data_IF_738497066625
#
_entry.id   IF_738497066625
#
_cell.length_a   1.000
_cell.length_b   1.000
_cell.length_c   1.000
_cell.angle_alpha   90.00
_cell.angle_beta   90.00
_cell.angle_gamma   90.00
#
_symmetry.space_group_name_H-M   'P 1'
#
loop_
_entity.id
_entity.type
_entity.pdbx_description
1 polymer ?
#
# COMPACT_ATOMS: atom_id res chain seq x y z
N UNK A 1 24.06 -23.26 -5.02
CA UNK A 1 22.47 -23.72 -4.42
C UNK A 1 22.07 -21.80 -4.60
N UNK A 2 23.44 -20.64 -3.80
CA UNK A 2 22.75 -19.27 -3.94
C UNK A 2 22.35 -18.61 -5.52
N UNK A 3 22.54 -19.17 -6.44
CA UNK A 3 22.30 -18.83 -7.83
C UNK A 3 20.70 -19.30 -8.12
N UNK A 4 20.77 -20.59 -7.58
CA UNK A 4 19.20 -21.13 -8.04
C UNK A 4 17.63 -20.31 -7.47
N UNK A 5 18.83 -19.75 -5.92
CA UNK A 5 17.46 -19.14 -5.30
C UNK A 5 17.37 -18.06 -5.52
N UNK A 6 18.13 -17.27 -6.03
CA UNK A 6 18.23 -16.02 -6.99
C UNK A 6 17.53 -15.97 -7.88
N UNK A 7 17.42 -17.20 -8.84
CA UNK A 7 16.55 -17.07 -9.82
C UNK A 7 15.30 -17.68 -9.83
N UNK A 8 14.67 -18.38 -8.70
CA UNK A 8 13.65 -18.79 -8.20
C UNK A 8 12.63 -17.47 -8.22
N UNK A 9 13.23 -16.25 -7.31
CA UNK A 9 12.75 -15.19 -6.56
C UNK A 9 12.54 -14.38 -7.86
N UNK A 10 13.79 -14.32 -8.87
CA UNK A 10 13.52 -13.33 -10.30
C UNK A 10 12.41 -13.94 -10.73
N UNK A 11 12.02 -15.29 -10.84
CA UNK A 11 10.96 -15.38 -11.40
C UNK A 11 9.40 -15.64 -10.78
N UNK A 12 9.76 -15.17 -9.94
CA UNK A 12 8.41 -14.80 -8.77
C UNK A 12 7.91 -13.38 -9.36
N UNK A 13 9.31 -12.56 -9.77
CA UNK A 13 8.94 -10.90 -10.41
C UNK A 13 9.01 -10.68 -11.61
N UNK A 14 9.25 -12.01 -12.45
CA UNK A 14 8.65 -11.86 -13.94
C UNK A 14 7.15 -12.45 -14.05
N UNK A 15 6.42 -12.47 -12.94
CA UNK A 15 4.82 -13.46 -13.49
C UNK A 15 4.39 -11.96 -13.21
N UNK A 16 4.60 -10.78 -12.68
CA UNK A 16 3.60 -9.84 -12.95
C UNK A 16 3.88 -8.34 -12.92
N UNK A 17 3.82 -8.07 -14.48
CA UNK A 17 3.65 -6.53 -15.54
C UNK A 17 2.96 -6.03 -15.13
N UNK A 18 2.16 -5.59 -13.56
CA UNK A 18 1.17 -5.23 -13.68
C UNK A 18 0.73 -4.78 -11.82
N UNK A 19 1.73 -4.11 -11.02
CA UNK A 19 0.95 -4.21 -9.53
C UNK A 19 0.97 -2.63 -9.59
N UNK A 20 0.02 -1.92 -8.69
CA UNK A 20 0.09 -0.73 -8.10
C UNK A 20 -1.05 -0.78 -7.08
N UNK A 21 -0.55 -0.13 -5.96
CA UNK A 21 -1.66 -0.60 -4.58
C UNK A 21 -1.82 0.70 -4.48
N UNK A 22 -3.33 1.38 -4.12
CA UNK A 22 -3.15 2.25 -3.35
C UNK A 22 -4.55 2.46 -2.55
N UNK A 23 -4.62 2.43 -0.85
CA UNK A 23 -5.83 2.47 -0.41
C UNK A 23 -5.88 2.89 0.56
N UNK A 24 -4.35 3.01 1.78
CA UNK A 24 -4.56 3.90 2.73
C UNK A 24 -3.42 4.81 1.86
N UNK A 25 -3.33 5.87 1.86
CA UNK A 25 -2.56 6.69 0.93
C UNK A 25 -1.88 5.77 -0.46
N UNK A 26 -0.59 5.27 -0.15
CA UNK A 26 0.02 4.12 -1.48
C UNK A 26 -0.09 2.70 -0.68
N UNK A 27 -0.44 2.66 0.47
CA UNK A 27 -0.23 1.35 1.61
C UNK A 27 -1.48 0.32 1.02
N UNK A 28 -1.65 -1.11 0.97
CA UNK A 28 -3.09 -1.38 1.30
C UNK A 28 -3.40 -1.54 2.54
N UNK A 29 -4.88 -1.78 2.69
CA UNK A 29 -5.69 -1.34 3.74
C UNK A 29 -5.86 -2.56 4.48
N UNK A 30 -4.72 -3.90 4.36
CA UNK A 30 -4.41 -4.94 5.02
C UNK A 30 -3.66 -6.14 4.40
N UNK A 31 -3.34 -7.11 4.92
CA UNK A 31 -2.66 -8.11 4.57
C UNK A 31 -2.88 -9.34 4.88
N UNK A 32 -3.52 -10.26 4.32
CA UNK A 32 -3.84 -11.52 4.24
C UNK A 32 -5.40 -11.61 3.78
N UNK A 33 -6.08 -12.35 2.74
CA UNK A 33 -7.36 -12.13 2.40
C UNK A 33 -8.17 -12.18 3.54
N UNK A 34 -8.20 -12.86 4.61
CA UNK A 34 -9.20 -13.24 5.36
C UNK A 34 -9.66 -11.79 5.97
N UNK A 35 -8.39 -11.06 6.30
CA UNK A 35 -8.10 -9.71 7.26
C UNK A 35 -8.85 -8.95 6.07
N UNK A 36 -8.55 -8.65 5.14
CA UNK A 36 -9.19 -7.58 3.83
C UNK A 36 -10.87 -7.72 3.70
N UNK A 37 -11.10 -9.24 3.88
CA UNK A 37 -12.59 -9.26 4.32
C UNK A 37 -13.60 -8.61 5.27
N UNK A 38 -12.48 -8.06 6.10
CA UNK A 38 -12.82 -7.03 7.01
C UNK A 38 -12.18 -5.13 7.22
N UNK A 39 -11.96 -4.90 6.20
CA UNK A 39 -11.26 -4.07 5.67
C UNK A 39 -9.78 -3.90 6.14
N UNK A 40 -9.37 -4.77 6.43
CA UNK A 40 -7.94 -4.97 6.93
C UNK A 40 -7.99 -4.83 8.81
N UNK A 41 -9.43 -4.94 9.07
CA UNK A 41 -9.23 -5.10 10.40
C UNK A 41 -9.23 -6.77 11.31
N UNK A 42 -8.80 -6.21 12.47
CA UNK A 42 -8.67 -7.91 12.98
C UNK A 42 -7.18 -7.71 13.61
N UNK A 43 -6.63 -6.85 14.31
CA UNK A 43 -5.00 -6.73 14.29
C UNK A 43 -5.58 -8.00 15.81
N UNK A 44 -5.62 -8.29 16.69
CA UNK A 44 -6.41 -8.96 17.65
C UNK A 44 -6.23 -10.05 17.37
N UNK A 45 -6.50 -10.67 16.23
CA UNK A 45 -7.17 -11.94 15.54
C UNK A 45 -6.07 -12.45 14.46
N UNK A 46 -5.87 -13.93 14.64
CA UNK A 46 -4.87 -15.20 14.46
C UNK A 46 -5.84 -15.94 13.06
N UNK A 47 -6.26 -15.36 12.34
CA UNK A 47 -7.24 -15.66 11.10
C UNK A 47 -6.36 -16.98 10.32
N UNK A 48 -5.63 -16.34 9.78
CA UNK A 48 -4.79 -17.27 8.74
C UNK A 48 -2.91 -16.85 8.99
N UNK A 49 -2.08 -17.71 8.44
CA UNK A 49 -0.83 -16.71 8.28
C UNK A 49 -0.67 -15.93 8.26
N UNK A 50 -1.21 -15.10 6.96
CA UNK A 50 -0.98 -13.73 6.91
C UNK A 50 -1.19 -12.59 7.52
N UNK A 51 -1.95 -13.31 9.06
CA UNK A 51 -1.84 -12.35 9.98
C UNK A 51 -1.06 -12.03 10.69
N UNK A 52 0.36 -12.97 10.50
CA UNK A 52 1.50 -12.31 10.92
C UNK A 52 2.31 -10.89 10.24
N UNK A 53 1.89 -10.83 9.38
CA UNK A 53 2.16 -9.73 8.30
C UNK A 53 1.19 -8.37 9.41
N UNK A 54 0.18 -8.69 9.38
CA UNK A 54 -0.67 -7.21 10.62
C UNK A 54 0.17 -7.00 11.85
N UNK A 55 0.53 -8.46 12.32
CA UNK A 55 0.95 -8.44 13.76
C UNK A 55 2.08 -9.44 14.14
N UNK A 56 3.20 -9.31 13.86
CA UNK A 56 4.11 -10.76 14.27
C UNK A 56 3.33 -11.32 15.34
N UNK A 57 2.81 -11.15 16.43
CA UNK A 57 2.47 -11.91 17.16
C UNK A 57 1.69 -13.00 17.27
N UNK A 58 0.31 -12.25 16.03
CA UNK A 58 -0.64 -13.38 15.59
C UNK A 58 0.07 -14.63 14.16
N UNK A 59 1.07 -14.68 14.14
CA UNK A 59 1.80 -15.56 13.60
C UNK A 59 1.43 -17.22 14.34
N UNK A 60 0.48 -17.72 14.10
CA UNK A 60 0.11 -18.80 14.84
C UNK A 60 -0.29 -20.38 14.24
N UNK A 61 0.75 -21.33 13.95
CA UNK A 61 0.11 -22.43 13.49
C UNK A 61 0.36 -23.63 14.49
N UNK A 62 -0.14 -24.87 14.43
CA UNK A 62 -0.10 -26.02 15.22
C UNK A 62 0.58 -27.23 14.37
N UNK A 63 0.66 -26.87 13.36
CA UNK A 63 1.88 -28.00 12.27
C UNK A 63 2.59 -27.18 11.33
N UNK A 64 3.44 -27.51 10.20
CA UNK A 64 4.10 -26.88 9.02
C UNK A 64 2.39 -26.11 8.04
N UNK A 65 2.36 -24.89 8.03
CA UNK A 65 1.30 -24.05 6.99
C UNK A 65 1.97 -23.73 5.96
N UNK A 66 1.17 -23.67 4.86
CA UNK A 66 1.51 -22.83 3.53
C UNK A 66 0.58 -21.93 3.00
N UNK A 67 0.63 -20.76 2.48
CA UNK A 67 -0.44 -19.80 2.56
C UNK A 67 -0.11 -19.42 0.89
N UNK A 68 -1.16 -19.51 -0.50
CA UNK A 68 -0.80 -18.83 -1.74
C UNK A 68 -2.25 -17.91 -1.57
N UNK A 69 -1.67 -16.67 -1.61
CA UNK A 69 -3.58 -15.94 -1.66
C UNK A 69 -2.90 -15.04 -3.60
N UNK A 70 -3.50 -14.45 -3.96
CA UNK A 70 -3.95 -13.45 -5.15
C UNK A 70 -4.78 -12.34 -5.14
N UNK A 71 -4.74 -11.22 -4.91
CA UNK A 71 -5.86 -10.39 -5.49
C UNK A 71 -6.04 -9.57 -6.33
N UNK A 72 -6.95 -10.01 -7.24
CA UNK A 72 -7.20 -8.45 -8.52
C UNK A 72 -7.53 -6.98 -7.73
N UNK A 73 -7.30 -6.47 -8.19
CA UNK A 73 -7.04 -4.98 -8.13
C UNK A 73 -7.41 -4.35 -9.14
N UNK A 74 -8.78 -3.09 -8.75
CA UNK A 74 -9.06 -2.45 -10.03
C UNK A 74 -9.43 -1.09 -9.51
N UNK A 75 -8.46 -0.56 -9.98
CA UNK A 75 -8.69 1.31 -9.77
C UNK A 75 -8.93 1.97 -10.64
N UNK A 76 -9.68 2.75 -11.02
CA UNK A 76 -10.52 3.95 -11.97
C UNK A 76 -9.70 5.22 -11.47
N UNK A 77 -8.95 5.59 -11.91
CA UNK A 77 -8.08 6.97 -12.04
C UNK A 77 -8.04 8.07 -13.25
N UNK A 78 -8.52 9.29 -12.73
CA UNK A 78 -8.65 10.71 -13.56
C UNK A 78 -7.88 11.27 -13.00
N UNK A 79 -7.76 12.33 -13.69
CA UNK A 79 -7.52 14.18 -13.71
C UNK A 79 -8.37 15.07 -14.17
N UNK A 80 -8.67 16.16 -14.08
CA UNK A 80 -9.39 16.56 -14.88
C UNK A 80 -8.87 18.43 -14.89
N UNK A 81 -8.25 18.77 -15.62
CA UNK A 81 -8.04 20.24 -16.30
C UNK A 81 -9.12 21.54 -16.68
N UNK A 82 -9.54 22.38 -15.99
CA UNK A 82 -10.14 23.06 -16.20
C UNK A 82 -10.13 24.14 -17.78
N UNK A 83 -10.93 24.49 -18.05
CA UNK A 83 -10.75 25.86 -19.76
C UNK A 83 -10.23 27.06 -18.84
N UNK A 84 -9.25 27.76 -19.72
CA UNK A 84 -8.56 29.07 -19.06
C UNK A 84 -9.38 29.90 -20.50
N UNK A 85 -10.10 30.99 -19.91
CA UNK A 85 -10.01 32.39 -20.06
C UNK A 85 -8.92 33.32 -20.95
N UNK A 86 -8.12 33.61 -20.26
CA UNK A 86 -6.96 34.55 -20.18
C UNK A 86 -5.45 33.36 -19.87
N UNK A 87 -5.02 33.57 -20.78
CA UNK A 87 -3.50 32.67 -20.67
C UNK A 87 -2.38 33.72 -19.89
N UNK A 88 -1.93 33.58 -19.04
CA UNK A 88 -0.64 34.56 -18.22
C UNK A 88 0.45 33.70 -19.04
N UNK A 89 1.41 34.86 -19.65
CA UNK A 89 3.11 34.31 -19.95
C UNK A 89 3.47 33.41 -19.19
N UNK A 90 4.25 32.49 -19.47
CA UNK A 90 5.00 31.69 -18.71
C UNK A 90 4.47 30.81 -17.83
N UNK A 91 2.93 30.61 -17.84
CA UNK A 91 2.30 29.74 -16.78
C UNK A 91 2.24 28.81 -17.54
N UNK A 92 2.14 27.57 -16.60
CA UNK A 92 2.37 25.81 -17.37
C UNK A 92 0.83 25.45 -17.10
N UNK A 93 0.16 25.73 -18.66
CA UNK A 93 -1.38 25.44 -18.49
C UNK A 93 -1.22 23.71 -18.81
N UNK A 94 -2.24 22.98 -18.18
CA UNK A 94 -2.42 21.69 -18.69
C UNK A 94 -4.01 21.51 -19.78
N UNK A 95 -3.97 20.88 -20.95
CA UNK A 95 -4.81 20.59 -21.52
C UNK A 95 -5.98 20.76 -20.70
N UNK A 96 -7.39 21.61 -21.57
CA UNK A 96 -8.52 21.37 -20.83
C UNK A 96 -9.23 20.15 -21.18
N UNK A 97 -8.90 19.06 -20.49
CA UNK A 97 -9.74 17.77 -20.55
C UNK A 97 -9.87 17.26 -19.29
N UNK A 98 -10.67 15.55 -19.00
CA UNK A 98 -10.51 14.83 -18.71
C UNK A 98 -9.95 13.88 -19.01
N UNK A 99 -8.67 13.34 -18.76
CA UNK A 99 -8.11 12.14 -19.04
C UNK A 99 -7.74 10.91 -18.06
N UNK A 100 -8.44 9.81 -18.16
CA UNK A 100 -8.71 8.52 -17.35
C UNK A 100 -6.63 7.61 -17.40
N UNK A 101 -6.50 7.26 -16.42
CA UNK A 101 -5.35 5.95 -16.23
C UNK A 101 -5.79 4.77 -17.19
N UNK A 102 -4.45 4.34 -18.28
CA UNK A 102 -5.23 3.53 -19.00
C UNK A 102 -4.49 2.05 -18.37
N UNK A 103 -3.75 2.05 -17.23
CA UNK A 103 -3.80 0.89 -16.34
C UNK A 103 -4.50 0.79 -15.01
N UNK A 104 -5.47 -0.66 -15.98
CA UNK A 104 -6.81 -0.46 -14.48
C UNK A 104 -7.04 -1.59 -13.65
N UNK A 105 -5.51 -2.77 -13.76
CA UNK A 105 -6.30 -4.13 -13.30
C UNK A 105 -4.47 -4.40 -12.54
N UNK A 106 -4.47 -4.49 -11.61
CA UNK A 106 -3.36 -5.27 -10.98
C UNK A 106 -3.24 -6.61 -10.52
N UNK A 107 -2.82 -7.58 -10.52
CA UNK A 107 -2.62 -9.09 -9.85
C UNK A 107 -1.57 -9.03 -8.38
N UNK A 108 -1.67 -8.76 -7.04
CA UNK A 108 -1.01 -8.78 -5.94
C UNK A 108 -1.06 -10.50 -5.74
N UNK A 109 0.11 -10.82 -5.60
CA UNK A 109 0.35 -12.21 -5.23
C UNK A 109 0.67 -12.35 -3.67
N UNK A 110 0.50 -13.03 -2.96
CA UNK A 110 1.16 -12.71 -1.47
C UNK A 110 1.11 -14.49 -1.28
N UNK A 111 2.06 -14.70 0.09
CA UNK A 111 2.57 -16.08 0.34
C UNK A 111 3.28 -16.31 1.37
N UNK A 112 3.10 -17.66 2.49
CA UNK A 112 3.33 -17.58 4.15
C UNK A 112 3.71 -18.61 4.00
N UNK A 113 4.43 -19.60 4.99
CA UNK A 113 5.11 -20.19 5.11
C UNK A 113 5.32 -20.43 6.42
N UNK A 114 4.26 -21.04 7.67
CA UNK A 114 4.93 -21.12 8.96
C UNK A 114 5.09 -22.62 9.83
N UNK A 115 5.47 -22.51 10.96
CA UNK A 115 5.89 -24.00 11.61
C UNK A 115 5.98 -23.90 12.91
N UNK A 116 5.42 -24.51 14.07
CA UNK A 116 5.40 -24.36 15.25
C UNK A 116 6.35 -25.28 15.53
N UNK A 117 7.69 -24.24 15.85
CA UNK A 117 8.98 -24.45 16.65
C UNK A 117 8.93 -26.08 17.93
N UNK A 118 7.93 -25.11 18.45
CA UNK A 118 7.40 -26.00 20.04
C UNK A 118 5.99 -25.38 20.40
N UNK A 119 5.70 -25.69 21.68
CA UNK A 119 4.26 -25.26 22.01
C UNK A 119 4.40 -23.55 22.25
N UNK A 120 5.37 -22.94 22.17
CA UNK A 120 5.84 -21.31 22.67
C UNK A 120 6.10 -20.78 21.58
N UNK A 121 6.50 -21.18 20.14
CA UNK A 121 7.18 -21.13 19.57
C UNK A 121 6.53 -21.12 18.14
N UNK A 122 6.36 -20.07 17.21
CA UNK A 122 6.11 -20.53 15.51
C UNK A 122 6.92 -19.23 15.41
N UNK A 123 7.00 -19.71 14.20
CA UNK A 123 8.40 -19.03 13.16
C UNK A 123 7.94 -19.01 11.79
N UNK A 124 7.85 -18.37 10.80
CA UNK A 124 8.10 -18.42 9.44
C UNK A 124 8.24 -17.44 8.64
N UNK A 125 7.76 -17.28 7.00
CA UNK A 125 8.17 -16.31 5.94
C UNK A 125 7.02 -15.84 5.56
N UNK A 126 6.64 -14.68 5.63
CA UNK A 126 5.83 -14.08 4.78
C UNK A 126 6.26 -13.14 3.70
N UNK A 127 6.18 -13.18 2.48
CA UNK A 127 5.77 -12.44 1.26
C UNK A 127 4.53 -11.87 0.60
N UNK A 128 4.72 -10.54 0.77
CA UNK A 128 3.40 -9.38 0.24
C UNK A 128 3.87 -8.36 -0.47
N UNK A 129 2.90 -7.99 -0.95
CA UNK A 129 2.82 -6.61 -1.16
C UNK A 129 2.47 -5.71 -0.35
N UNK A 130 3.09 -4.30 0.19
CA UNK A 130 3.21 -3.39 0.98
C UNK A 130 2.06 -2.67 0.11
N UNK A 131 2.19 -1.94 -1.15
CA UNK A 131 1.73 -0.86 -1.29
C UNK A 131 2.47 -1.06 -3.24
N UNK A 132 2.04 0.79 -3.87
CA UNK A 132 2.57 0.91 -4.32
C UNK A 132 1.90 2.06 -4.77
N UNK A 133 2.71 3.10 -6.15
CA UNK A 133 1.15 3.87 -7.12
C UNK A 133 1.61 3.73 -8.31
N UNK A 134 0.99 3.69 -9.19
CA UNK A 134 0.97 3.64 -10.52
C UNK A 134 -0.52 4.40 -10.98
N UNK A 135 -0.10 5.35 -12.45
CA UNK A 135 -0.40 6.11 -13.51
C UNK A 135 -0.09 5.92 -14.55
N UNK A 136 -0.47 5.87 -15.47
CA UNK A 136 -0.28 5.78 -16.87
C UNK A 136 -0.83 6.55 -17.96
N UNK A 137 -1.48 7.78 -18.72
CA UNK A 137 -1.56 8.68 -18.90
C UNK A 137 -1.29 8.15 -20.71
N UNK A 138 -1.70 7.86 -21.73
CA UNK A 138 -0.96 7.20 -22.84
C UNK A 138 -1.09 8.67 -23.55
N UNK A 139 -0.42 9.00 -24.43
CA UNK A 139 -0.23 10.24 -25.42
C UNK A 139 0.94 10.00 -27.08
N UNK A 140 1.08 10.63 -27.72
CA UNK A 140 1.78 10.67 -28.62
C UNK A 140 3.19 10.66 -27.64
N UNK A 141 4.48 11.29 -28.74
CA UNK A 141 5.94 11.77 -28.46
C UNK A 141 5.39 13.52 -27.94
N UNK A 142 5.95 13.97 -27.24
CA UNK A 142 6.22 15.32 -26.88
C UNK A 142 6.03 15.61 -28.53
N UNK A 143 5.26 17.19 -28.51
CA UNK A 143 4.61 17.69 -27.12
C UNK A 143 3.18 17.57 -26.50
N UNK A 144 2.85 15.92 -27.21
CA UNK A 144 1.27 15.62 -26.71
C UNK A 144 2.23 15.19 -24.80
N UNK A 145 1.10 15.30 -24.48
CA UNK A 145 1.16 14.29 -23.38
C UNK A 145 0.45 15.08 -22.11
N UNK A 146 0.17 14.84 -20.75
CA UNK A 146 -0.20 15.44 -19.67
C UNK A 146 0.06 16.77 -19.33
N UNK A 147 2.16 16.37 -19.64
CA UNK A 147 2.96 17.39 -19.04
C UNK A 147 3.64 17.75 -20.66
N UNK A 148 2.92 17.57 -21.47
CA UNK A 148 4.09 17.78 -23.23
C UNK A 148 4.95 17.36 -23.33
N UNK A 149 5.27 16.34 -22.41
CA UNK A 149 6.68 14.77 -22.47
C UNK A 149 6.43 13.92 -22.78
N UNK A 150 5.17 13.84 -23.78
CA UNK A 150 4.54 12.29 -24.37
C UNK A 150 3.65 11.37 -23.06
N UNK A 151 3.78 10.08 -23.29
CA UNK A 151 3.23 9.55 -22.17
C UNK A 151 3.53 9.86 -20.70
N UNK A 152 2.66 9.65 -20.34
CA UNK A 152 3.08 10.51 -18.69
C UNK A 152 2.20 9.45 -17.75
N UNK A 153 3.37 9.12 -16.26
CA UNK A 153 3.24 8.35 -15.42
C UNK A 153 3.92 7.95 -14.35
N UNK A 154 3.83 7.03 -13.65
CA UNK A 154 4.47 6.44 -12.42
C UNK A 154 4.46 5.01 -12.57
N UNK A 155 5.37 4.30 -11.98
CA UNK A 155 5.27 2.95 -11.58
C UNK A 155 5.70 2.02 -10.19
N UNK A 156 5.13 2.47 -9.39
CA UNK A 156 6.09 2.07 -8.00
C UNK A 156 5.45 1.17 -7.11
N UNK A 157 6.48 -0.41 -7.38
CA UNK A 157 5.80 -1.61 -6.34
C UNK A 157 6.82 -2.12 -5.38
N UNK A 158 6.49 -2.35 -4.37
CA UNK A 158 6.68 -2.76 -3.05
C UNK A 158 6.66 -4.07 -2.57
N UNK A 159 7.28 -4.71 -2.18
CA UNK A 159 7.57 -6.17 -2.27
C UNK A 159 8.18 -6.31 -0.71
N UNK A 160 7.39 -7.11 0.14
CA UNK A 160 8.13 -7.31 1.56
C UNK A 160 8.08 -8.78 1.97
N UNK A 161 9.40 -9.07 2.12
CA UNK A 161 9.86 -10.48 3.15
C UNK A 161 10.23 -10.29 4.11
N UNK A 162 9.34 -10.94 5.36
CA UNK A 162 8.75 -10.85 6.55
C UNK A 162 9.52 -12.35 7.55
N UNK A 163 10.63 -12.71 7.75
CA UNK A 163 10.70 -13.56 8.41
C UNK A 163 10.27 -13.14 9.92
N UNK A 164 9.10 -14.13 10.79
CA UNK A 164 8.46 -13.55 11.66
C UNK A 164 8.72 -14.78 12.61
N UNK A 165 9.03 -14.55 13.85
CA UNK A 165 9.13 -15.25 15.17
C UNK A 165 7.66 -14.79 15.84
N UNK A 166 6.84 -15.87 16.83
CA UNK A 166 5.98 -15.38 17.33
C UNK A 166 6.60 -16.25 18.80
N UNK A 167 5.99 -15.42 19.30
CA UNK A 167 6.46 -16.44 20.94
C UNK A 167 5.35 -16.38 22.32
N UNK A 168 4.88 -17.45 22.74
CA UNK A 168 3.94 -17.36 23.92
C UNK A 168 4.13 -16.72 24.91
N UNK A 169 4.59 -15.80 25.35
CA UNK A 169 5.03 -15.57 26.43
C UNK A 169 4.45 -16.34 27.65
N UNK A 170 2.89 -15.83 28.16
CA UNK A 170 1.81 -16.83 29.18
C UNK A 170 0.79 -16.96 28.02
N UNK A 171 0.16 -18.09 28.88
CA UNK A 171 -1.37 -18.03 28.26
C UNK A 171 -2.24 -17.22 27.82
N UNK A 172 -2.14 -16.07 28.14
CA UNK A 172 -2.78 -14.88 27.71
C UNK A 172 -2.48 -13.95 26.20
N UNK A 173 -1.17 -14.04 26.60
CA UNK A 173 0.07 -12.86 25.80
C UNK A 173 1.15 -13.38 25.13
N UNK A 174 1.05 -13.05 23.67
CA UNK A 174 1.53 -13.42 22.78
C UNK A 174 2.48 -12.30 21.89
N UNK A 175 3.83 -12.31 21.76
CA UNK A 175 4.40 -11.27 21.47
C UNK A 175 5.71 -11.49 20.21
N UNK A 176 5.87 -10.37 19.30
CA UNK A 176 6.22 -11.23 18.36
C UNK A 176 7.32 -10.26 17.35
N UNK A 177 8.05 -10.90 16.53
CA UNK A 177 8.94 -9.75 15.61
C UNK A 177 9.51 -10.18 14.23
N UNK A 178 9.46 -9.05 13.25
CA UNK A 178 9.14 -9.52 12.10
C UNK A 178 10.99 -8.39 11.48
N UNK A 179 11.74 -8.93 11.09
CA UNK A 179 12.82 -8.30 10.24
C UNK A 179 11.96 -8.29 9.02
N UNK A 180 11.92 -6.85 8.82
CA UNK A 180 11.38 -6.84 7.18
C UNK A 180 12.37 -6.75 6.00
N UNK A 181 12.42 -7.13 4.95
CA UNK A 181 13.56 -6.90 3.93
C UNK A 181 12.46 -6.24 2.53
N UNK A 182 12.68 -5.45 2.03
CA UNK A 182 12.04 -4.66 1.34
C UNK A 182 12.68 -4.58 0.06
N UNK A 183 11.96 -4.66 -1.15
CA UNK A 183 12.30 -5.00 -2.73
C UNK A 183 11.78 -3.45 -3.01
N UNK A 184 11.93 -2.57 -3.63
CA UNK A 184 11.16 -1.88 -4.25
C UNK A 184 11.57 -1.58 -5.98
N UNK A 185 10.86 -1.19 -6.88
CA UNK A 185 10.73 -0.58 -8.33
C UNK A 185 10.48 0.45 -8.38
N UNK A 186 10.66 1.03 -9.06
CA UNK A 186 9.90 2.51 -9.50
C UNK A 186 10.64 2.84 -11.00
N UNK A 187 9.91 3.50 -11.62
CA UNK A 187 9.43 3.97 -13.21
C UNK A 187 8.89 5.23 -12.90
N UNK A 188 9.66 6.54 -13.81
CA UNK A 188 8.29 7.49 -14.15
C UNK A 188 8.81 7.88 -15.60
N UNK A 189 7.66 8.10 -16.46
CA UNK A 189 7.59 8.71 -17.89
C UNK A 189 7.26 9.93 -18.25
N UNK A 190 7.24 10.65 -19.12
CA UNK A 190 7.00 11.96 -19.37
C UNK A 190 6.67 12.90 -18.39
N UNK A 191 7.87 13.29 -17.73
CA UNK A 191 8.39 14.38 -16.41
C UNK A 191 9.34 15.49 -17.09
N UNK A 192 9.17 15.33 -18.42
CA UNK A 192 10.92 16.47 -19.22
C UNK A 192 10.85 17.77 -18.97
N UNK A 193 9.31 18.02 -19.25
CA UNK A 193 9.49 19.30 -19.09
C UNK A 193 9.45 19.85 -17.56
N UNK A 194 9.58 19.48 -16.58
CA UNK A 194 9.97 19.61 -15.46
C UNK A 194 11.84 19.33 -15.32
N UNK A 195 12.75 19.86 -17.06
CA UNK A 195 13.51 19.61 -15.87
C UNK A 195 14.50 20.92 -15.88
N UNK A 196 13.98 22.04 -16.42
CA UNK A 196 14.60 23.29 -15.51
C UNK A 196 14.67 23.44 -14.08
N UNK A 197 13.96 22.67 -13.87
CA UNK A 197 13.67 23.00 -12.22
C UNK A 197 13.98 21.52 -10.97
N UNK A 198 15.12 21.00 -12.32
CA UNK A 198 15.86 19.49 -11.35
C UNK A 198 16.93 19.64 -10.86
N UNK A 199 17.86 19.59 -10.25
CA UNK A 199 19.35 19.24 -10.04
C UNK A 199 19.62 18.04 -10.78
N UNK A 200 19.36 17.34 -11.52
CA UNK A 200 19.98 16.37 -12.60
C UNK A 200 18.64 16.18 -13.35
N UNK A 201 18.61 17.02 -14.52
CA UNK A 201 17.74 17.08 -15.28
C UNK A 201 17.80 15.11 -16.28
N UNK A 202 18.40 15.04 -16.37
CA UNK A 202 18.89 13.69 -16.95
C UNK A 202 18.25 12.22 -16.38
N UNK A 203 18.48 12.45 -14.70
CA UNK A 203 17.79 11.46 -14.28
C UNK A 203 15.72 12.32 -13.55
N UNK A 204 15.60 12.60 -14.30
CA UNK A 204 14.15 13.00 -13.80
C UNK A 204 12.82 12.16 -14.28
N UNK A 205 12.88 11.74 -15.25
CA UNK A 205 12.58 10.67 -16.23
C UNK A 205 13.08 9.80 -17.14
N UNK A 206 12.00 8.94 -17.71
CA UNK A 206 12.08 8.13 -18.89
C UNK A 206 13.64 7.07 -18.73
N UNK A 207 14.11 6.83 -17.62
CA UNK A 207 14.95 6.49 -17.55
C UNK A 207 15.08 4.81 -17.37
N UNK A 208 14.01 4.03 -17.37
CA UNK A 208 13.15 2.64 -17.33
C UNK A 208 13.13 2.41 -15.66
N UNK A 209 12.60 0.96 -15.21
CA UNK A 209 12.89 0.50 -13.97
C UNK A 209 14.28 0.58 -13.43
N UNK A 210 14.20 1.30 -11.86
CA UNK A 210 15.36 1.32 -11.25
C UNK A 210 14.93 0.45 -10.07
N UNK A 211 15.64 0.03 -9.44
CA UNK A 211 15.42 -0.84 -8.15
C UNK A 211 16.07 -0.33 -6.68
N UNK A 212 15.67 -0.31 -5.75
CA UNK A 212 15.81 -0.34 -4.52
C UNK A 212 15.28 -1.16 -3.19
N UNK A 213 16.45 -1.36 -2.56
CA UNK A 213 16.41 -2.37 -0.60
C UNK A 213 16.38 -1.79 0.40
N UNK A 214 15.67 -1.76 1.27
CA UNK A 214 15.48 -1.38 2.52
C UNK A 214 15.50 -2.59 3.63
N UNK A 215 15.42 -2.46 4.85
CA UNK A 215 15.11 -3.17 6.05
C UNK A 215 14.57 -2.54 7.07
N UNK A 216 13.66 -2.93 8.02
CA UNK A 216 12.92 -2.28 9.20
C UNK A 216 12.40 -3.07 9.66
N UNK A 217 11.65 -2.94 10.79
CA UNK A 217 11.27 -4.02 11.70
C UNK A 217 10.11 -3.97 12.30
N UNK A 218 8.95 -4.95 12.13
CA UNK A 218 8.44 -4.98 12.68
C UNK A 218 8.04 -5.61 14.29
N UNK A 219 7.60 -5.04 15.17
CA UNK A 219 6.78 -5.58 16.45
C UNK A 219 5.67 -5.78 16.56
N UNK A 220 5.49 -6.85 17.30
CA UNK A 220 3.97 -7.06 18.30
C UNK A 220 3.35 -7.61 19.17
N UNK A 221 2.20 -7.36 19.96
CA UNK A 221 1.50 -7.79 21.06
C UNK A 221 0.43 -8.28 20.72
N UNK A 222 0.05 -9.42 21.36
CA UNK A 222 -1.45 -9.55 21.40
C UNK A 222 -1.65 -10.12 22.59
N UNK A 223 -3.04 -9.78 23.52
CA UNK A 223 -3.11 -10.24 24.90
C UNK A 223 -4.99 -10.32 24.95
N UNK A 224 -4.82 -11.55 25.33
CA UNK A 224 -6.24 -12.17 25.78
C UNK A 224 -6.90 -11.51 27.05
N UNK A 225 -7.69 -10.60 27.16
CA UNK A 225 -8.56 -9.94 28.53
C UNK A 225 -9.17 -11.21 29.14
N UNK A 226 -9.95 -12.03 28.67
CA UNK A 226 -11.19 -12.53 28.76
C UNK A 226 -11.43 -13.24 27.88
N UNK A 227 -12.47 -14.12 28.31
CA UNK A 227 -12.96 -15.25 26.93
C UNK A 227 -13.29 -13.93 26.08
N UNK A 228 -14.21 -13.09 26.06
CA UNK A 228 -14.97 -12.61 25.35
C UNK A 228 -13.97 -11.00 25.09
N UNK A 229 -12.85 -10.69 25.00
CA UNK A 229 -11.92 -9.37 24.90
C UNK A 229 -10.81 -9.72 24.92
N UNK A 230 -10.12 -9.67 23.63
CA UNK A 230 -8.97 -9.61 23.47
C UNK A 230 -8.60 -8.27 22.96
N UNK A 231 -7.02 -7.25 22.50
CA UNK A 231 -6.35 -6.64 22.19
C UNK A 231 -5.04 -7.28 21.40
N UNK A 232 -4.78 -6.26 21.09
CA UNK A 232 -3.21 -5.84 20.04
C UNK A 232 -2.85 -4.76 19.09
N UNK A 233 -1.48 -4.49 19.51
CA UNK A 233 -1.03 -3.50 18.95
C UNK A 233 0.32 -4.34 18.45
N UNK A 234 0.41 -3.02 17.19
CA UNK A 234 1.80 -3.17 16.55
C UNK A 234 2.54 -1.81 15.99
N UNK A 235 3.70 -1.97 15.60
CA UNK A 235 4.69 -0.89 15.30
C UNK A 235 5.71 -1.39 13.85
N UNK A 236 5.73 -0.97 13.27
CA UNK A 236 6.86 -1.08 12.05
C UNK A 236 7.28 0.41 12.02
N UNK A 237 8.54 0.04 11.83
CA UNK A 237 9.83 1.37 11.91
C UNK A 237 9.59 1.61 10.62
N UNK A 238 9.87 2.88 10.69
CA UNK A 238 10.63 3.24 8.77
C UNK A 238 11.32 2.62 8.64
N UNK A 239 11.48 2.50 7.24
CA UNK A 239 12.60 1.90 6.61
C UNK A 239 13.50 2.40 5.44
N UNK A 240 14.69 2.67 5.85
CA UNK A 240 15.65 3.68 4.85
C UNK A 240 16.33 2.46 3.52
N UNK A 241 15.86 3.24 2.68
CA UNK A 241 15.80 2.23 1.62
C UNK A 241 16.92 3.18 0.61
N UNK A 242 17.50 2.16 -0.31
CA UNK A 242 18.80 2.94 -0.99
C UNK A 242 17.82 3.76 -2.24
N UNK A 243 18.77 5.24 -2.64
CA UNK A 243 18.47 5.85 -3.69
C UNK A 243 18.08 5.06 -4.78
N UNK A 244 16.97 6.16 -5.61
CA UNK A 244 17.22 5.86 -7.41
C UNK A 244 17.75 6.41 -7.72
N UNK A 245 18.91 5.93 -7.93
CA UNK A 245 20.18 6.71 -9.15
C UNK A 245 19.36 7.02 -10.45
N UNK A 246 18.71 6.13 -10.89
CA UNK A 246 18.10 6.37 -12.57
C UNK A 246 17.40 8.11 -12.21
N UNK A 247 17.01 8.35 -10.82
CA UNK A 247 15.90 8.86 -10.56
C UNK A 247 16.22 10.27 -9.50
N UNK A 248 17.48 10.40 -9.68
CA UNK A 248 18.12 11.28 -8.42
C UNK A 248 17.70 12.34 -8.81
N UNK A 249 17.10 12.85 -9.79
CA UNK A 249 16.84 14.16 -10.14
C UNK A 249 14.88 14.83 -10.23
N UNK A 250 14.44 13.55 -9.24
CA UNK A 250 13.34 13.90 -9.63
C UNK A 250 12.85 13.46 -7.76
N UNK A 251 13.36 12.57 -6.64
CA UNK A 251 13.06 12.49 -5.40
C UNK A 251 13.69 13.10 -4.88
N UNK A 252 13.20 13.80 -3.83
CA UNK A 252 14.40 14.50 -2.63
C UNK A 252 15.10 13.47 -2.10
N UNK A 253 16.02 13.73 -1.43
CA UNK A 253 17.02 13.21 -0.49
C UNK A 253 18.08 12.11 -2.14
N UNK A 254 18.45 12.86 -3.65
CA UNK A 254 18.75 12.82 -4.53
C UNK A 254 18.68 10.78 -4.70
N UNK A 255 16.84 11.09 -5.23
CA UNK A 255 16.41 9.88 -5.26
C UNK A 255 15.83 8.58 -3.96
N UNK A 256 16.03 9.69 -3.05
CA UNK A 256 15.08 8.73 -1.84
C UNK A 256 14.13 8.70 -1.77
N UNK A 257 13.52 7.41 -1.45
CA UNK A 257 11.95 6.98 -1.23
C UNK A 257 11.79 5.96 0.05
N UNK A 258 12.04 6.76 0.80
CA UNK A 258 11.87 5.97 2.40
C UNK A 258 10.62 5.43 2.48
N UNK A 259 10.19 3.73 3.19
CA UNK A 259 9.16 4.17 3.79
C UNK A 259 8.27 4.28 5.17
N UNK A 260 7.48 5.31 5.36
CA UNK A 260 6.93 5.56 6.77
C UNK A 260 7.01 4.56 7.90
N UNK A 261 7.23 4.99 8.87
CA UNK A 261 6.71 4.08 10.11
C UNK A 261 5.19 4.33 10.27
N UNK A 262 4.55 2.82 11.10
CA UNK A 262 3.66 2.75 11.43
C UNK A 262 2.95 2.81 12.53
N UNK A 263 1.56 2.80 13.61
CA UNK A 263 1.44 1.95 14.11
C UNK A 263 -0.06 1.83 13.91
N UNK A 264 -0.61 0.24 14.90
CA UNK A 264 -1.62 -0.13 14.75
C UNK A 264 -2.26 -0.56 16.28
N UNK A 265 -3.39 -0.27 16.44
CA UNK A 265 -3.50 -0.85 17.79
C UNK A 265 -5.16 -1.19 17.33
N UNK A 266 -5.74 -2.45 17.55
CA UNK A 266 -6.56 -3.05 17.83
C UNK A 266 -7.36 -4.06 18.92
N UNK A 267 -8.83 -4.00 18.75
CA UNK A 267 -9.42 -4.80 20.00
C UNK A 267 -10.34 -5.75 19.04
N UNK A 268 -10.55 -7.24 19.26
CA UNK A 268 -11.61 -7.80 18.95
C UNK A 268 -12.54 -8.42 20.14
N UNK A 269 -13.96 -8.16 20.00
CA UNK A 269 -15.15 -8.49 21.06
C UNK A 269 -15.88 -9.27 21.22
N UNK A 270 -15.88 -10.88 21.06
CA UNK A 270 -16.68 -11.80 21.11
C UNK A 270 -18.13 -11.49 21.87
N UNK A 271 -19.30 -11.00 20.72
CA UNK A 271 -20.59 -11.09 21.41
C UNK A 271 -21.43 -12.17 21.57
N UNK A 272 -21.09 -13.23 21.06
CA UNK A 272 -21.57 -14.79 21.01
C UNK A 272 -20.54 -15.33 20.86
N UNK A 273 -20.21 -16.68 21.04
CA UNK A 273 -19.56 -18.02 20.78
C UNK A 273 -19.18 -17.78 19.23
N UNK A 274 -20.20 -17.10 18.39
CA UNK A 274 -19.96 -17.54 16.71
C UNK A 274 -19.84 -15.81 16.41
N UNK A 275 -20.07 -15.15 17.06
CA UNK A 275 -20.35 -13.21 16.39
C UNK A 275 -19.27 -12.76 17.18
N UNK A 276 -18.38 -11.76 16.56
CA UNK A 276 -17.17 -11.52 16.70
C UNK A 276 -17.14 -10.07 16.12
N UNK A 277 -17.13 -9.06 16.90
CA UNK A 277 -16.68 -7.22 16.07
C UNK A 277 -15.25 -7.12 16.63
N UNK A 278 -14.50 -6.51 15.65
CA UNK A 278 -13.02 -5.89 15.99
C UNK A 278 -12.90 -4.70 15.62
N UNK A 279 -12.07 -3.58 16.05
CA UNK A 279 -12.05 -2.19 15.56
C UNK A 279 -10.60 -2.04 15.55
N UNK A 280 -10.01 -1.66 15.22
CA UNK A 280 -8.33 -1.25 14.87
C UNK A 280 -8.63 0.24 14.49
N UNK A 281 -7.42 0.82 14.63
CA UNK A 281 -6.95 2.13 14.58
C UNK A 281 -5.75 2.04 14.06
N UNK A 282 -5.04 3.16 13.29
CA UNK A 282 -3.98 2.61 12.65
C UNK A 282 -3.22 4.16 12.10
N UNK A 283 -1.82 4.29 12.76
CA UNK A 283 -1.40 5.68 12.10
C UNK A 283 -0.19 5.69 11.07
N UNK A 284 -0.14 5.85 10.04
CA UNK A 284 0.93 6.17 9.05
C UNK A 284 1.60 7.12 9.00
N UNK A 285 2.63 7.16 9.32
CA UNK A 285 3.49 8.81 9.63
C UNK A 285 4.15 9.31 8.00
N UNK A 286 3.31 9.50 7.18
CA UNK A 286 3.73 10.00 5.05
C UNK A 286 4.58 11.03 5.87
N UNK A 287 4.96 12.08 6.52
CA UNK A 287 6.05 13.02 7.13
C UNK A 287 7.16 12.85 7.15
N UNK A 288 7.05 11.12 7.67
CA UNK A 288 8.68 10.67 7.69
C UNK A 288 9.74 10.63 6.28
N UNK A 289 8.91 10.97 5.15
CA UNK A 289 9.33 10.81 3.84
C UNK A 289 9.29 11.93 2.94
N UNK A 290 10.67 12.77 2.75
CA UNK A 290 10.40 13.86 2.27
C UNK A 290 10.00 14.22 0.60
N UNK A 291 10.18 12.40 -0.02
CA UNK A 291 9.59 12.80 -1.60
C UNK A 291 8.48 12.75 -1.34
N UNK A 292 7.35 12.34 -0.25
CA UNK A 292 6.19 12.14 -0.03
C UNK A 292 5.29 13.63 0.46
N UNK A 293 6.17 13.95 1.35
CA UNK A 293 5.29 15.22 2.64
C UNK A 293 5.87 16.47 1.81
N UNK A 294 7.05 16.81 1.24
CA UNK A 294 7.46 18.08 0.83
C UNK A 294 6.67 18.91 -0.24
N UNK A 295 6.12 19.94 0.09
CA UNK A 295 4.90 20.23 -1.01
C UNK A 295 5.47 20.85 -2.00
N UNK A 296 4.60 21.08 -2.96
CA UNK A 296 5.07 21.38 -4.56
C UNK A 296 5.50 23.04 -4.43
N UNK A 297 4.79 24.27 -3.68
CA UNK A 297 5.42 25.30 -3.34
C UNK A 297 7.28 25.34 -3.21
N UNK A 298 7.75 24.21 -2.89
CA UNK A 298 9.36 24.30 -2.90
C UNK A 298 9.91 23.89 -3.75
N UNK A 299 8.95 23.83 -5.34
CA UNK A 299 9.43 24.09 -6.76
C UNK A 299 10.17 25.15 -6.62
N UNK A 300 9.68 26.52 -6.50
CA UNK A 300 10.52 27.64 -6.55
C UNK A 300 11.29 27.75 -5.87
N UNK A 301 11.70 27.43 -4.56
CA UNK A 301 12.75 27.31 -3.56
C UNK A 301 14.04 26.57 -3.89
N UNK A 302 13.85 25.17 -4.23
CA UNK A 302 15.15 24.02 -4.14
C UNK A 302 14.30 23.36 -5.24
N UNK A 303 15.43 23.25 -6.15
CA UNK A 303 15.79 22.18 -7.52
C UNK A 303 14.66 20.67 -7.00
N UNK A 304 13.80 20.12 -8.02
CA UNK A 304 13.95 18.49 -7.72
C UNK A 304 15.24 17.60 -7.69
N UNK A 305 15.44 16.77 -6.37
CA UNK A 305 16.38 15.77 -6.30
C UNK A 305 17.01 16.76 -5.05
N UNK A 306 16.48 17.21 -4.84
CA UNK A 306 17.50 17.80 -3.48
C UNK A 306 16.31 17.60 -2.29
N UNK A 307 17.42 18.00 -1.13
CA UNK A 307 16.70 17.10 0.11
C UNK A 307 15.31 18.35 0.68
N UNK A 308 15.58 19.72 0.16
CA UNK A 308 14.18 20.19 -0.27
C UNK A 308 13.37 20.24 -1.43
N UNK A 309 13.31 19.43 -2.37
CA UNK A 309 12.83 19.35 -3.59
C UNK A 309 11.26 18.80 -3.30
N UNK A 310 10.51 19.57 -4.24
CA UNK A 310 9.23 18.84 -3.87
C UNK A 310 8.76 18.05 -3.86
N UNK A 311 8.02 17.23 -3.09
CA UNK A 311 7.32 16.04 -3.24
C UNK A 311 5.89 15.91 -3.90
N UNK A 312 4.79 15.08 -3.02
CA UNK A 312 3.81 14.67 -3.19
C UNK A 312 2.72 15.80 -2.10
N UNK A 313 3.61 16.34 -1.18
CA UNK A 313 3.05 16.92 -0.22
C UNK A 313 1.70 16.26 0.96
N UNK A 314 1.62 15.03 0.74
CA UNK A 314 0.84 14.61 1.58
C UNK A 314 1.45 14.40 2.71
N UNK A 315 0.26 15.01 3.76
CA UNK A 315 -0.06 14.52 5.43
C UNK A 315 0.11 13.22 5.87
N UNK A 316 0.18 13.06 7.15
CA UNK A 316 -0.27 11.99 7.78
C UNK A 316 -1.44 11.31 8.02
N UNK A 317 -1.32 9.55 7.86
CA UNK A 317 -3.12 9.42 7.63
C UNK A 317 -3.47 8.67 8.93
N UNK A 318 -4.71 8.77 9.19
CA UNK A 318 -5.10 8.21 10.49
C UNK A 318 -6.62 7.22 10.12
N UNK A 319 -6.32 6.18 9.91
CA UNK A 319 -7.40 5.48 9.62
C UNK A 319 -8.08 4.35 11.30
N UNK A 320 -9.25 4.22 10.90
CA UNK A 320 -10.46 3.68 11.58
C UNK A 320 -11.00 2.74 10.73
N UNK A 321 -10.68 1.08 11.59
CA UNK A 321 -11.59 0.03 10.75
C UNK A 321 -12.77 -0.59 11.53
N UNK A 322 -13.47 -1.04 11.10
CA UNK A 322 -14.27 -1.65 11.92
C UNK A 322 -14.38 -2.80 11.06
N UNK A 323 -14.43 -4.10 11.36
CA UNK A 323 -15.11 -5.52 11.02
C UNK A 323 -15.96 -6.48 12.04
N UNK A 324 -16.77 -7.41 10.98
CA UNK A 324 -17.61 -8.15 12.22
C UNK A 324 -17.14 -9.64 11.28
N UNK A 325 -17.24 -10.74 11.92
CA UNK A 325 -17.32 -11.96 11.45
C UNK A 325 -18.24 -12.59 12.46
N UNK A 326 -18.29 -13.47 11.51
CA UNK A 326 -19.68 -14.70 12.08
C UNK A 326 -19.53 -16.48 11.18
N UNK A 327 -19.25 -16.82 12.39
CA UNK A 327 -19.28 -18.24 12.65
C UNK A 327 -20.29 -19.42 11.91
N UNK A 328 -20.73 -19.12 10.56
CA UNK A 328 -22.01 -19.32 10.34
C UNK A 328 -22.20 -21.01 10.75
N UNK A 329 -20.88 -21.99 10.60
CA UNK A 329 -21.22 -23.50 10.63
C UNK A 329 -19.06 -23.59 11.31
N UNK A 330 -19.26 -24.56 11.32
CA UNK A 330 -17.96 -24.90 12.09
C UNK A 330 -16.81 -24.86 10.80
N UNK A 331 -17.10 -24.82 9.28
CA UNK A 331 -16.69 -24.73 8.00
C UNK A 331 -16.69 -23.74 7.50
N UNK A 332 -17.69 -22.50 7.92
CA UNK A 332 -17.97 -21.39 7.31
C UNK A 332 -18.11 -20.43 8.25
N UNK A 333 -16.79 -19.31 7.65
CA UNK A 333 -16.76 -18.03 8.57
C UNK A 333 -17.14 -16.67 7.71
N UNK A 334 -18.08 -15.93 7.76
CA UNK A 334 -18.30 -14.50 7.28
C UNK A 334 -18.25 -13.46 7.41
N UNK A 335 -17.27 -12.44 7.10
CA UNK A 335 -17.34 -11.17 7.25
C UNK A 335 -17.20 -10.22 6.63
N UNK A 336 -17.78 -8.83 7.35
CA UNK A 336 -18.02 -7.47 6.83
C UNK A 336 -16.64 -6.66 7.27
N UNK A 337 -16.51 -5.96 6.48
CA UNK A 337 -15.72 -4.84 6.86
C UNK A 337 -15.98 -3.12 6.45
N UNK A 338 -15.82 -2.32 7.49
CA UNK A 338 -15.33 -0.61 6.32
C UNK A 338 -14.52 -0.59 7.40
N UNK A 339 -13.65 0.41 6.51
CA UNK A 339 -12.68 1.33 7.22
C UNK A 339 -13.25 2.90 6.61
N UNK A 340 -12.38 3.69 7.80
CA UNK A 340 -12.66 5.37 7.12
C UNK A 340 -11.22 5.68 7.59
N UNK A 341 -10.54 6.81 6.70
CA UNK A 341 -9.67 7.96 6.84
C UNK A 341 -10.00 8.84 5.85
N UNK A 342 -9.03 10.62 6.30
CA UNK A 342 -9.27 11.19 5.90
C UNK A 342 -8.18 11.17 4.60
N UNK A 343 -8.08 11.47 3.46
CA UNK A 343 -7.14 11.57 2.46
C UNK A 343 -5.93 12.49 2.84
N UNK A 344 -4.58 11.72 2.13
CA UNK A 344 -3.81 12.70 2.61
C UNK A 344 -3.07 13.77 1.59
N UNK A 345 -4.12 14.30 0.20
CA UNK A 345 -3.61 15.46 -0.75
C UNK A 345 -3.94 16.69 -0.54
N UNK A 346 -3.79 17.48 0.76
CA UNK A 346 -4.00 18.67 -0.04
C UNK A 346 -4.55 19.51 -1.32
N UNK A 347 -5.40 20.32 -1.20
CA UNK A 347 -6.03 20.91 -2.34
C UNK A 347 -5.18 22.05 -3.24
N UNK A 348 -3.83 22.53 -2.16
CA UNK A 348 -2.42 23.17 -3.07
C UNK A 348 -1.75 22.03 -3.84
N UNK A 349 -1.88 20.51 -3.47
CA UNK A 349 -0.72 19.57 -3.87
C UNK A 349 -1.55 19.03 -5.32
N UNK A 350 -2.29 18.97 -5.95
CA UNK A 350 -3.50 18.42 -7.06
C UNK A 350 -2.31 18.09 -8.29
N UNK A 351 -1.89 19.03 -8.38
CA UNK A 351 -0.59 18.80 -9.66
C UNK A 351 0.73 17.73 -10.01
N UNK A 352 1.33 17.47 -9.01
CA UNK A 352 2.10 16.32 -8.83
C UNK A 352 1.31 15.11 -8.63
N UNK A 353 0.11 15.32 -7.55
CA UNK A 353 -0.85 14.08 -7.44
C UNK A 353 -1.52 13.55 -8.50
N UNK A 354 -1.40 14.15 -9.82
CA UNK A 354 -2.18 13.46 -10.96
C UNK A 354 -1.37 12.53 -11.28
N UNK A 355 -0.20 12.19 -10.97
CA UNK A 355 0.72 10.88 -11.42
C UNK A 355 0.61 9.97 -10.23
N UNK A 356 0.15 10.24 -8.74
CA UNK A 356 -0.26 9.51 -7.79
C UNK A 356 -1.69 9.83 -6.75
N UNK A 357 -3.05 9.55 -7.42
CA UNK A 357 -4.07 10.49 -6.72
C UNK A 357 -4.64 9.42 -5.96
N UNK A 358 -3.59 9.29 -4.71
CA UNK A 358 -3.83 8.20 -3.90
C UNK A 358 -5.21 9.01 -2.80
N UNK A 359 -6.12 9.14 -3.16
CA UNK A 359 -7.17 9.96 -2.56
C UNK A 359 -8.83 9.12 -1.57
N UNK A 360 -8.24 8.38 -1.38
CA UNK A 360 -9.32 7.32 -1.12
C UNK A 360 -9.25 7.28 0.59
N UNK A 361 -11.02 6.76 0.84
CA UNK A 361 -11.20 7.44 1.94
C UNK A 361 -12.25 6.69 2.96
N UNK A 362 -13.01 5.81 2.12
CA UNK A 362 -13.96 4.47 2.50
C UNK A 362 -13.04 3.47 1.98
N UNK A 363 -13.25 2.27 2.56
CA UNK A 363 -13.58 0.57 2.23
C UNK A 363 -14.65 -0.09 2.41
N UNK A 364 -15.25 -0.56 1.87
CA UNK A 364 -16.53 -1.86 2.11
C UNK A 364 -16.46 -2.64 1.85
N UNK A 365 -16.04 -3.53 2.53
CA UNK A 365 -15.34 -5.50 2.47
C UNK A 365 -16.48 -6.11 2.73
N UNK A 366 -16.61 -7.61 1.85
CA UNK A 366 -17.42 -8.96 2.38
C UNK A 366 -16.39 -9.99 2.19
N UNK A 367 -16.52 -11.14 3.03
CA UNK A 367 -15.01 -11.86 2.77
C UNK A 367 -16.04 -13.45 3.44
N UNK A 368 -15.58 -14.34 2.75
CA UNK A 368 -15.81 -15.69 3.04
C UNK A 368 -14.57 -16.86 3.22
N UNK A 369 -14.79 -17.39 4.40
CA UNK A 369 -13.56 -18.60 4.60
C UNK A 369 -14.32 -19.88 4.88
N UNK A 370 -14.15 -20.72 3.78
CA UNK A 370 -14.35 -22.24 4.12
C UNK A 370 -13.57 -23.25 4.26
N UNK A 371 -13.07 -24.10 5.08
CA UNK A 371 -12.80 -25.13 6.16
C UNK A 371 -13.08 -26.29 5.22
N UNK A 372 -12.44 -26.79 4.33
CA UNK A 372 -12.72 -28.22 3.80
C UNK A 372 -12.14 -29.24 4.52
N UNK A 373 -11.37 -28.70 5.36
CA UNK A 373 -10.54 -29.80 6.62
C UNK A 373 -9.57 -29.33 7.70
N UNK A 374 -9.62 -29.73 8.73
CA UNK A 374 -8.75 -28.92 9.65
C UNK A 374 -7.14 -28.47 9.07
N UNK A 375 -7.08 -29.27 7.79
CA UNK A 375 -6.25 -28.37 7.34
C UNK A 375 -6.02 -27.91 5.65
N UNK A 376 -6.87 -27.86 5.54
CA UNK A 376 -7.46 -26.67 4.20
C UNK A 376 -8.39 -26.00 4.18
N UNK A 377 -7.77 -25.03 4.12
CA UNK A 377 -8.74 -23.57 4.18
C UNK A 377 -9.00 -22.61 2.88
N UNK A 378 -9.66 -22.59 2.30
CA UNK A 378 -10.11 -21.32 1.46
C UNK A 378 -10.92 -19.94 1.98
N UNK A 379 -10.66 -18.84 1.78
CA UNK A 379 -11.03 -17.44 1.78
C UNK A 379 -10.88 -16.79 0.26
N UNK A 380 -12.07 -16.15 0.37
CA UNK A 380 -12.10 -14.97 -0.86
C UNK A 380 -12.45 -13.83 -0.08
N UNK A 381 -12.46 -12.73 -0.81
CA UNK A 381 -12.90 -11.37 -0.41
C UNK A 381 -13.07 -10.70 -1.45
N UNK A 382 -14.42 -9.81 -1.60
CA UNK A 382 -14.39 -8.78 -2.57
C UNK A 382 -14.50 -6.97 -1.73
N UNK A 383 -14.02 -5.93 -2.40
CA UNK A 383 -14.02 -5.19 -1.86
C UNK A 383 -14.48 -3.90 -2.77
N UNK A 384 -14.97 -2.94 -2.07
CA UNK A 384 -15.46 -1.52 -3.39
C UNK A 384 -14.95 -0.22 -2.40
N UNK A 385 -14.33 0.82 -2.99
CA UNK A 385 -14.05 2.19 -2.47
C UNK A 385 -14.36 2.85 -3.65
N UNK A 386 -15.80 4.04 -2.80
CA UNK A 386 -16.26 5.20 -3.89
C UNK A 386 -15.27 5.90 -4.23
N UNK A 387 -15.55 6.54 -5.27
CA UNK A 387 -14.99 7.69 -5.62
C UNK A 387 -14.92 8.83 -4.99
N UNK A 388 -13.88 9.28 -4.94
CA UNK A 388 -13.17 10.45 -4.37
C UNK A 388 -12.58 11.42 -4.91
N UNK A 389 -13.02 12.88 -5.01
CA UNK A 389 -12.19 13.56 -5.85
C UNK A 389 -11.46 14.88 -4.93
N UNK A 390 -10.81 15.14 -4.95
CA UNK A 390 -9.92 16.64 -4.54
C UNK A 390 -9.45 17.53 -6.13
N UNK A 391 -10.10 18.85 -5.61
CA UNK A 391 -10.04 20.20 -6.50
C UNK A 391 -9.05 21.08 -5.78
N UNK A 392 -8.10 21.45 -6.65
CA UNK A 392 -7.35 22.69 -6.80
C UNK A 392 -6.89 23.63 -7.49
N UNK A 393 -5.99 24.14 -7.04
CA UNK A 393 -5.56 25.39 -8.41
C UNK A 393 -4.54 24.45 -8.65
N UNK A 394 -3.85 24.60 -10.24
CA UNK A 394 -2.90 24.71 -10.82
C UNK A 394 -1.39 25.56 -10.37
N UNK A 395 -0.61 24.74 -9.51
CA UNK A 395 0.60 25.44 -8.86
C UNK A 395 0.89 26.42 -9.79
N UNK A 396 1.38 25.69 -10.92
CA UNK A 396 2.44 26.44 -12.15
C UNK A 396 1.12 27.84 -13.44
N UNK A 397 -0.25 27.21 -12.73
CA UNK A 397 -1.16 28.07 -13.54
C UNK A 397 -2.67 28.59 -12.79
N UNK A 398 -2.27 29.89 -12.22
CA UNK A 398 -3.13 30.13 -10.78
C UNK A 398 -4.65 30.19 -11.45
N UNK A 399 -4.82 30.72 -12.50
CA UNK A 399 -6.24 30.70 -12.93
C UNK A 399 -6.73 29.24 -13.93
N UNK A 400 -6.17 27.94 -13.57
CA UNK A 400 -6.80 26.72 -13.58
C UNK A 400 -6.69 26.06 -12.84
N UNK A 401 -8.05 25.02 -12.66
CA UNK A 401 -8.42 24.12 -11.54
C UNK A 401 -8.31 22.90 -12.20
N UNK A 402 -7.58 22.27 -11.51
CA UNK A 402 -7.10 20.87 -11.09
C UNK A 402 -8.36 19.73 -10.92
N UNK A 403 -8.65 19.01 -10.79
CA UNK A 403 -9.30 17.73 -10.22
C UNK A 403 -8.31 16.21 -10.12
N UNK A 404 -8.30 15.70 -9.38
CA UNK A 404 -7.63 14.41 -9.31
C UNK A 404 -8.75 13.64 -8.54
N UNK A 405 -8.91 12.16 -9.34
CA UNK A 405 -10.14 11.27 -8.74
C UNK A 405 -9.96 9.96 -9.12
N UNK A 406 -10.09 9.23 -7.83
CA UNK A 406 -10.09 7.77 -8.29
C UNK A 406 -11.13 6.80 -7.03
N UNK A 407 -11.33 5.70 -7.93
CA UNK A 407 -12.53 4.56 -7.39
C UNK A 407 -11.52 3.37 -7.50
N UNK A 408 -12.10 2.53 -6.82
CA UNK A 408 -11.26 1.56 -6.53
C UNK A 408 -12.11 -0.32 -6.16
N UNK A 409 -11.96 -1.21 -6.91
CA UNK A 409 -12.80 -2.77 -6.99
C UNK A 409 -11.48 -3.76 -6.36
N UNK A 410 -12.08 -4.69 -5.55
CA UNK A 410 -10.95 -6.04 -6.26
C UNK A 410 -11.98 -7.36 -5.62
N UNK A 411 -11.00 -7.74 -5.86
CA UNK A 411 -11.70 -9.64 -5.53
C UNK A 411 -10.27 -9.81 -5.18
N UNK A 412 -10.12 -11.08 -3.84
CA UNK A 412 -9.18 -11.67 -3.21
C UNK A 412 -9.23 -12.85 -2.89
N UNK A 413 -8.75 -14.24 -3.46
CA UNK A 413 -8.56 -15.42 -2.51
C UNK A 413 -7.21 -15.84 -2.50
N UNK A 414 -7.44 -17.16 -1.00
CA UNK A 414 -6.26 -17.20 -0.96
C UNK A 414 -6.33 -18.77 -0.47
N UNK A 415 -5.67 -19.25 -0.82
CA UNK A 415 -5.64 -20.95 0.02
C UNK A 415 -4.68 -21.09 0.99
N UNK A 416 -5.02 -21.74 2.26
CA UNK A 416 -4.15 -22.39 3.63
C UNK A 416 -4.51 -23.98 3.26
N UNK A 417 -2.76 -24.46 3.41
CA UNK A 417 -3.13 -26.00 3.98
C UNK A 417 -1.82 -26.11 4.83
N UNK A 418 -2.21 -27.67 5.37
CA UNK A 418 -1.15 -28.05 6.39
C UNK A 418 -1.00 -29.28 6.34
N UNK A 419 0.06 -29.96 6.43
CA UNK A 419 0.73 -31.18 6.19
C UNK A 419 1.20 -31.80 7.53
#
# INVERSE_FOLDING_TARGET
MKKQLISTLALIFSLGSSNALATNGYFTHGYGIAHKGMAGAGLALSEELMSGANNPANLLVDSTQFSLGLELFSPDRKYTASSVANFFPDAFYLEAKTQKSDNTLFAIPEFAIGHQLNEKINIGVLVYGNGGMNTQYNAGTAPDGTFYAGTTGVDLKQLFISPTVSYQFNEQTRVGVSPIYVLQQFEAQGLSSFAPFSQSPQNLSDNGTDTSTGVGIQLGINQTINSSLSWGASYRSAVSMQEFDSYRGLFAEQGGFDLPSSIQIGTAFKITPDNEIVFDWQKINYDDVRSITNPIDNLMSAPLGTDGGAGFGWDDMTIYKLGYQWQRTEQQKIRFGISYTEQPIPSSEVLFNILAPGVQEWHFTAGLSHSFSSKVQLNVMAFYSPAKEVTGVNFLAPNQTLSIEMEQSGLGISFVWGI
#
